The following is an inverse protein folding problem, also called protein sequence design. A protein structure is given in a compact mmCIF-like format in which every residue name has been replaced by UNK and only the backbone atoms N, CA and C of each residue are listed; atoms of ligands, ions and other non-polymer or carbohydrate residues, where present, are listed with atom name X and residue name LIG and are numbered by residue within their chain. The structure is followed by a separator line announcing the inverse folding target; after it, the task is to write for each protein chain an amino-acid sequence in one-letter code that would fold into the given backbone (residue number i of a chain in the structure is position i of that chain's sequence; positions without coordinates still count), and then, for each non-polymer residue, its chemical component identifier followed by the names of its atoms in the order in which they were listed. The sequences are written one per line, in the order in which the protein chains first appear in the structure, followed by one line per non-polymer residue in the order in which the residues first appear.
data_IF_444407494416
#
_entry.id   IF_444407494416
#
_cell.length_a   1.000
_cell.length_b   1.000
_cell.length_c   1.000
_cell.angle_alpha   90.00
_cell.angle_beta   90.00
_cell.angle_gamma   90.00
#
_symmetry.space_group_name_H-M   'P 1'
#
loop_
_entity.id
_entity.type
_entity.pdbx_description
1 polymer ?
#
# COMPACT_ATOMS: atom_id res chain seq x y z
N UNK A 1 4.02 1.29 -28.36
CA UNK A 1 4.82 0.84 -27.04
C UNK A 1 5.79 2.37 -27.42
N UNK A 2 5.62 2.72 -26.22
CA UNK A 2 6.90 4.04 -26.67
C UNK A 2 7.97 3.37 -26.24
N UNK A 3 9.33 3.87 -26.72
CA UNK A 3 10.48 3.35 -26.67
C UNK A 3 11.10 4.27 -25.49
N UNK A 4 11.66 3.39 -24.30
CA UNK A 4 12.34 3.88 -23.00
C UNK A 4 13.49 4.39 -23.69
N UNK A 5 14.12 5.87 -23.31
CA UNK A 5 15.55 6.11 -23.33
C UNK A 5 16.40 5.91 -22.40
N UNK A 6 17.20 4.98 -22.51
CA UNK A 6 18.47 4.99 -21.60
C UNK A 6 19.48 6.05 -21.26
N UNK A 7 19.31 6.57 -20.43
CA UNK A 7 20.32 7.55 -20.22
C UNK A 7 21.36 7.50 -18.86
N UNK A 8 22.55 7.17 -19.29
CA UNK A 8 23.63 7.02 -18.52
C UNK A 8 24.95 6.48 -19.43
N UNK A 9 26.01 7.13 -19.36
CA UNK A 9 27.56 6.66 -19.70
C UNK A 9 27.86 5.50 -18.91
N UNK A 10 28.18 4.09 -18.95
CA UNK A 10 28.47 3.20 -18.30
C UNK A 10 28.12 3.21 -17.29
N UNK A 11 27.50 3.30 -16.74
CA UNK A 11 26.90 3.39 -14.64
C UNK A 11 26.90 1.48 -14.48
N UNK A 12 27.30 0.92 -13.75
CA UNK A 12 27.07 -0.55 -13.14
C UNK A 12 25.65 -0.64 -12.01
N UNK A 13 25.30 0.87 -12.17
CA UNK A 13 24.14 1.54 -11.33
C UNK A 13 22.65 1.40 -11.49
N UNK A 14 21.92 0.27 -11.70
CA UNK A 14 20.49 0.13 -11.75
C UNK A 14 19.90 0.84 -10.87
N UNK A 15 19.33 1.76 -11.17
CA UNK A 15 18.13 2.19 -10.23
C UNK A 15 17.11 1.07 -10.14
N UNK A 16 16.37 0.71 -8.70
CA UNK A 16 15.18 0.08 -8.50
C UNK A 16 14.62 0.32 -7.44
N UNK A 17 12.92 0.26 -7.82
CA UNK A 17 12.38 0.99 -6.72
C UNK A 17 11.38 -0.42 -6.50
N UNK A 18 11.19 -0.63 -5.02
CA UNK A 18 10.43 -1.76 -4.84
C UNK A 18 9.49 -1.17 -3.72
N UNK A 19 8.42 -1.36 -3.62
CA UNK A 19 7.24 -0.56 -2.73
C UNK A 19 6.28 -1.74 -2.38
N UNK A 20 6.46 -2.58 -1.40
CA UNK A 20 5.70 -3.03 -0.65
C UNK A 20 4.70 -2.56 0.38
N UNK A 21 3.55 -2.76 0.27
CA UNK A 21 2.34 -2.39 0.86
C UNK A 21 1.80 -3.36 2.05
N UNK A 22 1.98 -4.09 3.28
CA UNK A 22 0.87 -4.80 3.70
C UNK A 22 0.04 -4.33 5.12
N UNK A 23 -0.97 -4.77 4.94
CA UNK A 23 -2.14 -4.53 5.77
C UNK A 23 -2.77 -5.61 6.41
N UNK A 24 -2.83 -5.94 7.84
CA UNK A 24 -3.56 -6.51 8.34
C UNK A 24 -4.25 -6.02 9.53
N UNK A 25 -5.56 -6.46 9.14
CA UNK A 25 -6.77 -5.94 10.00
C UNK A 25 -7.50 -6.74 10.54
N UNK A 26 -8.01 -7.14 11.67
CA UNK A 26 -8.05 -7.75 12.64
C UNK A 26 -9.95 -6.76 13.53
N UNK A 27 -11.05 -7.21 12.78
CA UNK A 27 -12.33 -6.34 13.58
C UNK A 27 -13.04 -7.63 14.93
N UNK A 28 -13.20 -7.05 15.49
CA UNK A 28 -14.03 -7.77 16.80
C UNK A 28 -15.23 -6.82 17.38
N UNK A 29 -16.35 -7.81 17.48
CA UNK A 29 -16.97 -6.90 17.91
C UNK A 29 -18.66 -7.93 18.47
N UNK A 30 -18.70 -7.00 19.83
CA UNK A 30 -19.82 -8.05 20.46
C UNK A 30 -21.04 -7.22 20.47
N UNK A 31 -22.07 -8.03 20.63
CA UNK A 31 -23.46 -7.08 20.81
C UNK A 31 -24.32 -8.51 21.97
N UNK A 32 -24.26 -7.74 22.83
CA UNK A 32 -25.33 -8.78 24.09
C UNK A 32 -26.51 -8.09 24.21
N UNK A 33 -27.80 -8.52 24.53
CA UNK A 33 -28.94 -8.00 24.70
C UNK A 33 -29.62 -8.37 25.52
N UNK A 34 -30.39 -7.80 26.76
CA UNK A 34 -31.33 -8.68 27.74
C UNK A 34 -32.44 -8.44 27.52
N UNK A 35 -33.53 -9.17 27.41
CA UNK A 35 -34.90 -9.45 27.54
C UNK A 35 -34.86 -9.82 29.09
N UNK A 36 -35.99 -8.45 29.33
CA UNK A 36 -36.62 -8.89 30.89
C UNK A 36 -37.69 -8.78 30.68
N UNK A 37 -38.86 -9.53 30.53
CA UNK A 37 -40.68 -9.32 30.30
C UNK A 37 -41.04 -9.86 31.13
N UNK A 38 -42.24 -9.31 31.92
CA UNK A 38 -43.22 -9.97 33.04
C UNK A 38 -44.14 -10.05 32.49
N UNK A 39 -44.15 -11.85 32.41
CA UNK A 39 -45.59 -12.20 31.61
C UNK A 39 -46.53 -11.88 32.38
N UNK A 40 -46.50 -12.44 33.94
CA UNK A 40 -47.88 -12.13 34.86
C UNK A 40 -47.23 -11.15 35.99
N UNK A 41 -47.92 -11.36 37.35
CA UNK A 41 -47.24 -11.00 38.02
C UNK A 41 -46.43 -11.59 38.88
N UNK A 42 -46.52 -12.72 38.65
CA UNK A 42 -46.14 -13.98 39.37
C UNK A 42 -44.69 -14.73 38.59
N UNK A 43 -44.98 -14.10 36.98
CA UNK A 43 -43.64 -14.81 35.75
C UNK A 43 -43.22 -14.19 35.22
N UNK A 44 -41.82 -14.22 35.34
CA UNK A 44 -40.84 -13.51 34.29
C UNK A 44 -40.56 -14.20 33.50
N UNK A 45 -40.25 -13.92 32.16
CA UNK A 45 -38.79 -14.39 30.88
C UNK A 45 -37.60 -13.42 30.97
N UNK A 46 -36.66 -14.03 31.62
CA UNK A 46 -35.07 -13.87 31.50
C UNK A 46 -34.54 -14.38 30.18
N UNK A 47 -34.34 -13.75 29.28
CA UNK A 47 -32.78 -13.95 28.13
C UNK A 47 -31.80 -13.31 28.08
N UNK A 48 -30.93 -14.28 28.17
CA UNK A 48 -29.50 -13.00 27.04
C UNK A 48 -29.56 -13.70 25.88
N UNK A 49 -29.09 -12.65 24.87
CA UNK A 49 -29.19 -12.82 23.45
C UNK A 49 -27.54 -12.18 23.09
N UNK A 50 -26.83 -13.04 22.89
CA UNK A 50 -25.64 -12.51 22.73
C UNK A 50 -25.12 -12.60 21.47
N UNK A 51 -24.38 -11.70 20.18
CA UNK A 51 -23.92 -12.05 19.04
C UNK A 51 -22.35 -11.85 18.99
N UNK A 52 -20.96 -12.34 18.49
CA UNK A 52 -19.91 -12.20 18.40
C UNK A 52 -19.86 -12.19 16.47
N UNK A 53 -19.27 -11.03 16.19
CA UNK A 53 -18.37 -11.44 14.87
C UNK A 53 -16.97 -10.70 15.08
N UNK A 54 -16.56 -11.72 14.08
CA UNK A 54 -14.53 -11.71 13.99
C UNK A 54 -14.42 -11.42 12.33
N UNK A 55 -13.77 -10.38 12.00
CA UNK A 55 -13.35 -10.27 10.07
C UNK A 55 -11.77 -10.30 10.53
N UNK A 56 -11.52 -10.89 9.46
CA UNK A 56 -9.93 -11.08 9.07
C UNK A 56 -9.58 -10.40 7.98
N UNK A 57 -8.91 -9.75 7.74
CA UNK A 57 -8.40 -8.92 5.97
C UNK A 57 -6.73 -9.20 6.65
N UNK A 58 -6.20 -9.63 5.09
CA UNK A 58 -5.02 -9.60 4.86
C UNK A 58 -4.76 -9.07 3.54
N UNK A 59 -3.96 -8.20 3.78
CA UNK A 59 -3.66 -7.48 1.95
C UNK A 59 -2.19 -7.18 2.01
N UNK A 60 -1.94 -7.59 0.56
CA UNK A 60 -0.41 -7.77 0.60
C UNK A 60 -0.43 -7.07 -1.30
N UNK A 61 0.84 -6.08 -1.46
CA UNK A 61 0.83 -5.40 -2.93
C UNK A 61 2.08 -5.31 -2.89
N UNK A 62 2.60 -5.58 -4.29
CA UNK A 62 3.94 -5.11 -4.37
C UNK A 62 4.15 -4.47 -5.37
N UNK A 63 4.45 -3.48 -5.64
CA UNK A 63 5.15 -2.18 -6.93
C UNK A 63 6.65 -2.58 -7.13
N UNK A 64 6.85 -3.01 -8.27
CA UNK A 64 8.09 -3.21 -8.78
C UNK A 64 8.61 -2.67 -9.83
N UNK A 65 10.17 -1.69 -10.34
CA UNK A 65 10.03 -1.34 -11.29
C UNK A 65 12.15 -1.08 -11.47
N UNK A 66 12.35 -1.23 -12.43
CA UNK A 66 14.06 -0.89 -13.07
C UNK A 66 14.07 0.21 -14.07
N UNK A 67 15.20 0.63 -13.99
CA UNK A 67 15.42 1.69 -14.98
C UNK A 67 14.78 2.94 -14.47
N UNK A 68 14.41 3.39 -13.54
CA UNK A 68 13.73 4.38 -13.11
C UNK A 68 14.45 5.78 -13.68
N UNK A 69 14.13 6.82 -14.39
CA UNK A 69 14.49 7.94 -14.34
C UNK A 69 14.07 8.78 -13.29
N UNK A 70 14.87 9.04 -12.40
CA UNK A 70 14.96 10.38 -11.42
C UNK A 70 15.01 11.96 -12.47
N UNK A 71 13.98 11.97 -12.97
CA UNK A 71 13.71 13.50 -13.44
C UNK A 71 15.01 14.28 -12.46
N UNK A 72 15.83 14.64 -12.93
CA UNK A 72 17.11 15.99 -12.44
C UNK A 72 18.36 15.70 -11.73
N UNK A 73 18.85 13.85 -11.85
CA UNK A 73 19.79 13.19 -11.34
C UNK A 73 20.45 13.73 -12.01
N UNK A 74 21.78 14.68 -12.81
CA UNK A 74 22.44 15.11 -13.18
C UNK A 74 23.89 15.28 -13.18
N UNK A 75 24.93 14.10 -12.74
CA UNK A 75 25.95 14.35 -13.03
C UNK A 75 26.90 15.29 -13.12
N UNK A 76 27.88 16.01 -12.80
CA UNK A 76 28.89 16.52 -13.07
C UNK A 76 29.51 16.95 -14.53
N UNK A 77 30.16 15.35 -14.75
CA UNK A 77 30.56 15.14 -15.76
C UNK A 77 29.72 14.95 -17.15
N UNK A 78 28.67 14.88 -16.76
CA UNK A 78 27.64 15.00 -17.84
C UNK A 78 26.99 15.95 -18.43
N UNK A 79 27.15 17.20 -17.74
CA UNK A 79 27.35 18.97 -18.61
C UNK A 79 28.54 18.68 -19.38
N UNK A 80 29.98 18.16 -19.09
CA UNK A 80 31.09 18.97 -19.72
C UNK A 80 31.34 18.69 -21.31
N UNK A 81 30.96 17.43 -21.62
CA UNK A 81 30.73 16.58 -22.85
C UNK A 81 29.63 16.62 -23.84
N UNK A 82 28.89 18.16 -23.49
CA UNK A 82 28.11 19.03 -24.79
C UNK A 82 29.27 19.87 -25.25
N UNK A 83 29.83 19.03 -26.28
CA UNK A 83 30.67 19.65 -26.94
C UNK A 83 30.26 20.63 -27.80
N UNK A 84 29.70 22.10 -27.56
CA UNK A 84 29.45 22.96 -28.82
C UNK A 84 30.57 22.75 -29.75
N UNK A 85 30.69 22.35 -30.96
CA UNK A 85 31.60 22.84 -32.17
C UNK A 85 30.71 23.87 -32.97
N UNK A 86 32.02 25.19 -32.96
CA UNK A 86 31.17 26.39 -33.61
C UNK A 86 30.99 25.93 -35.00
N UNK A 87 30.27 27.26 -35.78
CA UNK A 87 29.84 26.91 -37.00
C UNK A 87 30.86 27.44 -38.44
N UNK A 88 30.57 26.28 -39.21
CA UNK A 88 31.19 26.73 -40.83
C UNK A 88 32.29 27.36 -41.33
#
# INVERSE_FOLDING_TARGET
MSPYTVTGDGRDIQSSLRVRSTRDRRLYTDVITNFNYKLTENIELKSLLGFNATDFESFSQTTFGRQLTLPGLYTVENISRRHYRFRF
#
